data_IF_443119709760
#
_entry.id   IF_443119709760
#
_cell.length_a   1.000
_cell.length_b   1.000
_cell.length_c   1.000
_cell.angle_alpha   90.00
_cell.angle_beta   90.00
_cell.angle_gamma   90.00
#
_symmetry.space_group_name_H-M   'P 1'
#
loop_
_entity.id
_entity.type
_entity.pdbx_description
1 polymer ?
#
# COMPACT_ATOMS: atom_id res chain seq x y z
N UNK A 1 7.16 -11.97 7.07
CA UNK A 1 7.24 -10.54 6.99
C UNK A 1 7.44 -10.23 8.10
N UNK A 2 8.78 -9.69 8.59
CA UNK A 2 8.83 -8.59 9.74
C UNK A 2 8.16 -7.31 9.53
N UNK A 3 7.02 -7.00 10.20
CA UNK A 3 6.45 -6.00 10.39
C UNK A 3 7.17 -4.70 11.14
N UNK A 4 7.90 -3.65 10.17
CA UNK A 4 8.40 -2.58 11.14
C UNK A 4 7.37 -1.63 11.40
N UNK A 5 7.51 -0.82 12.23
CA UNK A 5 7.01 0.05 12.94
C UNK A 5 5.89 0.85 12.32
N UNK A 6 6.92 1.67 11.29
CA UNK A 6 6.72 2.61 10.30
C UNK A 6 5.75 1.28 9.60
N UNK A 7 6.26 0.33 8.87
CA UNK A 7 4.86 -0.19 7.91
C UNK A 7 3.45 -0.54 8.63
N UNK A 8 3.73 -1.10 9.85
CA UNK A 8 2.59 -1.26 10.24
C UNK A 8 1.86 0.51 10.81
N UNK A 9 2.15 1.55 10.81
CA UNK A 9 1.07 2.55 10.57
C UNK A 9 0.88 3.06 9.32
N UNK A 10 1.79 2.73 7.98
CA UNK A 10 1.20 2.61 6.97
C UNK A 10 -0.24 1.68 6.59
N UNK A 11 0.33 0.70 7.31
CA UNK A 11 -0.91 0.15 6.85
C UNK A 11 -1.96 0.46 7.59
N UNK A 12 -2.12 0.86 8.56
CA UNK A 12 -3.28 1.14 9.37
C UNK A 12 -4.17 2.43 8.79
N UNK A 13 -3.26 3.38 8.36
CA UNK A 13 -3.98 4.86 7.47
C UNK A 13 -4.58 4.08 5.90
N UNK A 14 -3.62 3.31 5.19
CA UNK A 14 -4.18 2.74 4.16
C UNK A 14 -5.60 2.41 4.19
N UNK A 15 -5.47 1.35 4.76
CA UNK A 15 -6.41 0.38 5.57
C UNK A 15 -7.67 1.46 5.39
N UNK A 16 -7.27 2.19 6.42
CA UNK A 16 -8.54 3.38 6.67
C UNK A 16 -8.87 3.82 5.61
N UNK A 17 -8.15 4.73 4.67
CA UNK A 17 -8.38 5.22 3.95
C UNK A 17 -9.16 4.47 2.76
N UNK A 18 -8.38 3.54 2.38
CA UNK A 18 -9.29 2.62 1.20
C UNK A 18 -10.51 2.53 1.57
N UNK A 19 -11.18 1.68 3.24
CA UNK A 19 -12.36 1.28 3.57
C UNK A 19 -13.26 2.44 3.35
N UNK A 20 -13.04 3.45 3.27
CA UNK A 20 -13.48 4.90 3.02
C UNK A 20 -14.19 5.24 1.87
N UNK A 21 -13.58 4.23 0.87
CA UNK A 21 -14.08 4.56 -0.46
C UNK A 21 -12.84 5.48 -1.22
N UNK A 22 -12.20 6.94 -0.47
CA UNK A 22 -11.91 7.54 -1.00
C UNK A 22 -10.20 8.21 -0.54
N UNK A 23 -9.41 8.15 -1.38
CA UNK A 23 -8.44 9.35 -1.35
C UNK A 23 -9.11 10.59 -0.75
N UNK A 24 -9.15 11.39 -0.04
CA UNK A 24 -9.52 12.85 0.50
C UNK A 24 -8.53 13.38 -0.13
N UNK A 25 -8.71 14.86 -0.51
CA UNK A 25 -8.42 15.88 -1.40
C UNK A 25 -6.72 16.52 -0.61
N UNK A 26 -7.13 16.41 0.94
CA UNK A 26 -5.78 16.39 1.71
C UNK A 26 -4.91 16.12 1.98
N UNK A 27 -5.26 14.79 1.95
CA UNK A 27 -4.14 13.50 1.39
C UNK A 27 -3.47 13.64 0.50
N UNK A 28 -1.61 13.76 1.30
CA UNK A 28 -0.81 13.63 0.03
C UNK A 28 -0.56 12.21 -0.94
N UNK A 29 0.10 13.25 -2.05
CA UNK A 29 0.20 12.30 -3.04
C UNK A 29 0.53 10.90 -3.13
N UNK A 30 1.51 10.59 -2.31
CA UNK A 30 1.98 9.61 -2.24
C UNK A 30 0.85 8.26 -1.17
N UNK A 31 -0.21 8.62 -0.54
CA UNK A 31 -0.82 8.32 0.19
C UNK A 31 -2.27 8.01 -1.22
N UNK A 32 -2.86 9.18 -1.42
CA UNK A 32 -3.69 9.02 -2.54
C UNK A 32 -3.37 7.93 -3.52
N UNK A 33 -1.86 7.72 -4.18
CA UNK A 33 -1.60 6.73 -4.93
C UNK A 33 -1.69 5.06 -4.61
N UNK A 34 -1.66 5.39 -3.20
CA UNK A 34 -1.28 3.98 -2.44
C UNK A 34 -2.94 3.47 -2.38
N UNK A 35 -3.92 4.70 -1.85
CA UNK A 35 -5.34 4.17 -1.83
C UNK A 35 -6.27 3.74 -3.16
N UNK A 36 -5.24 4.69 -3.98
CA UNK A 36 -5.60 4.00 -5.80
C UNK A 36 -5.20 2.88 -5.92
N UNK A 37 -4.23 2.26 -5.79
CA UNK A 37 -3.23 0.92 -6.02
C UNK A 37 -4.52 -0.08 -5.09
N UNK A 38 -4.92 0.18 -3.84
CA UNK A 38 -5.92 -0.89 -3.31
C UNK A 38 -7.34 -0.92 -3.98
N UNK A 39 -7.41 0.46 -4.54
CA UNK A 39 -9.04 -0.01 -5.05
C UNK A 39 -8.97 -0.42 -6.45
N UNK A 40 -8.05 -0.28 -7.11
CA UNK A 40 -7.79 -0.93 -8.62
C UNK A 40 -7.06 -2.50 -8.83
N UNK A 41 -7.48 -2.81 -9.95
CA UNK A 41 -6.39 -4.06 -10.14
C UNK A 41 -5.87 -3.72 -11.66
N UNK A 42 -5.25 -2.29 -11.63
CA UNK A 42 -4.14 -1.79 -13.04
C UNK A 42 -3.01 -2.25 -12.89
N UNK A 43 -2.27 -3.51 -13.76
CA UNK A 43 -1.11 -3.59 -13.04
C UNK A 43 -0.03 -2.85 -13.53
N UNK A 44 -0.25 -1.57 -14.14
CA UNK A 44 0.60 -0.37 -14.71
C UNK A 44 0.28 0.79 -13.60
N UNK A 45 -0.70 0.48 -13.16
CA UNK A 45 -0.70 1.53 -11.84
C UNK A 45 0.30 0.68 -10.30
N UNK A 46 -0.37 -0.41 -10.32
CA UNK A 46 0.39 -1.12 -9.21
C UNK A 46 1.77 -1.08 -9.39
N UNK A 47 2.58 -0.93 -10.39
CA UNK A 47 3.80 -1.06 -10.24
C UNK A 47 4.43 0.37 -10.18
N UNK A 48 3.81 1.43 -10.93
CA UNK A 48 4.44 2.71 -10.56
C UNK A 48 4.40 3.02 -8.99
N UNK A 49 3.36 2.85 -8.01
CA UNK A 49 2.63 2.96 -7.08
C UNK A 49 3.69 2.38 -6.22
N UNK A 50 3.79 0.48 -6.13
CA UNK A 50 4.94 -0.03 -5.66
C UNK A 50 6.29 0.79 -5.70
N UNK A 51 6.82 1.36 -6.72
CA UNK A 51 7.81 2.35 -6.88
C UNK A 51 7.93 2.92 -5.95
N UNK A 52 6.91 3.79 -5.93
CA UNK A 52 7.41 4.67 -5.44
C UNK A 52 6.74 4.60 -3.60
N UNK A 53 6.03 3.52 -3.74
CA UNK A 53 6.24 3.57 -1.75
C UNK A 53 7.17 2.68 -1.35
N UNK A 54 8.15 1.95 -2.18
CA UNK A 54 8.98 1.30 -1.74
C UNK A 54 10.23 1.68 -1.05
N UNK A 55 10.36 3.38 -1.42
CA UNK A 55 11.57 4.30 -1.03
C UNK A 55 10.83 4.43 0.46
N UNK A 56 9.46 4.27 0.81
CA UNK A 56 9.22 5.07 1.59
C UNK A 56 9.03 3.65 3.10
N UNK A 57 8.82 2.56 2.50
CA UNK A 57 7.97 1.86 3.60
C UNK A 57 8.98 0.23 3.83
N UNK A 58 10.30 0.33 2.24
CA UNK A 58 10.86 -0.75 2.03
C UNK A 58 12.59 -0.12 2.17
N UNK A 59 13.12 0.82 3.41
CA UNK A 59 14.23 1.44 3.32
C UNK A 59 14.98 0.15 4.35
N UNK A 60 14.22 -1.14 4.83
CA UNK A 60 15.19 -1.86 5.78
C UNK A 60 14.98 -3.31 4.45
N UNK A 61 14.46 -3.13 3.39
CA UNK A 61 14.99 -4.29 2.43
C UNK A 61 15.87 -4.37 1.17
N UNK A 62 16.71 -5.13 1.23
CA UNK A 62 18.08 -4.71 0.09
C UNK A 62 17.02 -4.34 -0.97
N UNK A 63 18.16 -3.21 -1.85
CA UNK A 63 17.23 -2.41 -2.91
C UNK A 63 17.12 -3.14 -3.98
N UNK A 64 17.80 -4.36 -4.45
CA UNK A 64 16.84 -4.94 -5.51
C UNK A 64 15.62 -5.98 -5.09
N UNK A 65 15.14 -5.75 -4.28
CA UNK A 65 14.13 -6.23 -3.62
C UNK A 65 13.11 -5.66 -3.29
N UNK A 66 13.24 -4.24 -3.06
CA UNK A 66 11.94 -3.09 -2.78
C UNK A 66 10.97 -3.19 -3.22
N UNK A 67 10.93 -3.04 -4.81
CA UNK A 67 10.04 -2.97 -5.60
C UNK A 67 8.76 -4.25 -5.41
N UNK A 68 9.25 -5.13 -5.68
CA UNK A 68 9.17 -6.12 -5.60
C UNK A 68 8.47 -6.96 -4.08
N UNK A 69 8.98 -6.80 -3.06
CA UNK A 69 8.48 -6.30 -1.88
C UNK A 69 7.33 -5.61 -1.78
N UNK A 70 7.14 -4.29 -2.10
CA UNK A 70 6.60 -3.65 -1.55
C UNK A 70 4.71 -3.64 -2.75
N UNK A 71 5.03 -4.69 -3.89
CA UNK A 71 4.23 -5.04 -4.70
C UNK A 71 3.68 -5.81 -3.59
N UNK A 72 4.04 -7.17 -3.75
CA UNK A 72 3.30 -8.21 -2.48
C UNK A 72 2.86 -7.49 -1.65
N UNK A 73 3.81 -6.72 -0.78
CA UNK A 73 2.93 -6.09 0.14
C UNK A 73 1.50 -5.52 0.16
N UNK A 74 0.84 -4.96 -1.09
CA UNK A 74 0.30 -4.11 -1.16
C UNK A 74 -0.68 -4.83 -1.68
N UNK A 75 -0.36 -5.83 -2.62
CA UNK A 75 -1.12 -6.76 -2.63
C UNK A 75 -1.99 -7.80 -1.39
N UNK A 76 -1.77 -8.15 -0.65
CA UNK A 76 -2.11 -8.47 0.21
C UNK A 76 -2.99 -7.92 1.03
N UNK A 77 -2.70 -6.17 1.03
CA UNK A 77 -3.28 -5.05 2.21
C UNK A 77 -4.54 -5.16 0.69
N UNK A 78 -4.84 -5.28 -0.59
CA UNK A 78 -5.87 -5.37 -1.73
C UNK A 78 -6.78 -6.51 -0.93
N UNK A 79 -5.97 -7.69 -0.60
CA UNK A 79 -6.53 -8.73 -0.66
C UNK A 79 -7.31 -8.76 0.68
N UNK A 80 -6.66 -8.36 2.12
CA UNK A 80 -7.56 -8.07 3.14
C UNK A 80 -8.63 -7.39 3.27
N UNK A 81 -8.49 -5.99 2.23
CA UNK A 81 -9.38 -5.23 2.38
C UNK A 81 -10.83 -5.63 1.28
N UNK A 82 -10.55 -6.33 0.75
CA UNK A 82 -11.44 -7.62 -0.44
C UNK A 82 -12.17 -8.15 0.87
N UNK A 83 -11.53 -8.81 1.50
CA UNK A 83 -12.59 -9.64 2.39
C UNK A 83 -12.87 -9.32 3.38
N UNK A 84 -12.78 -8.30 3.96
CA UNK A 84 -13.71 -7.22 4.58
C UNK A 84 -13.68 -7.38 5.84
N UNK A 85 -13.94 -6.94 6.84
CA UNK A 85 -14.12 -7.88 8.51
C UNK A 85 -14.20 -8.97 8.59
N UNK A 86 -13.22 -10.32 8.49
CA UNK A 86 -13.67 -11.16 9.20
C UNK A 86 -14.72 -11.16 10.77
N UNK A 87 -15.83 -11.93 10.60
CA UNK A 87 -16.78 -12.19 11.67
C UNK A 87 -16.57 -12.59 12.51
#
# INVERSE_FOLDING_TARGET
MTMTRERRAWETRLMRAASAGYPGPNMPMVERAAVAFLLSDDPELDLRTATVMAELIAVDVPATDRVEFTQMWMCELRDALRRGPQP
#
